data_IF_125675787949
#
_entry.id   IF_125675787949
#
_cell.length_a   1.000
_cell.length_b   1.000
_cell.length_c   1.000
_cell.angle_alpha   90.00
_cell.angle_beta   90.00
_cell.angle_gamma   90.00
#
_symmetry.space_group_name_H-M   'P 1'
#
loop_
_entity.id
_entity.type
_entity.pdbx_description
1 polymer ?
#
# COMPACT_ATOMS: atom_id res chain seq x y z
N UNK A 1 -2.73 -34.45 -16.11
CA UNK A 1 -1.29 -33.79 -15.49
C UNK A 1 -0.75 -32.85 -16.58
N UNK A 2 -1.50 -32.98 -18.26
CA UNK A 2 -0.90 -32.48 -18.62
C UNK A 2 -1.46 -31.30 -18.99
N UNK A 3 -2.83 -30.68 -18.95
CA UNK A 3 -3.75 -29.44 -18.79
C UNK A 3 -3.00 -28.95 -17.56
N UNK A 4 -2.62 -29.52 -16.42
CA UNK A 4 -2.18 -27.98 -15.03
C UNK A 4 -0.98 -27.62 -15.46
N UNK A 5 -0.16 -28.58 -16.17
CA UNK A 5 1.20 -27.85 -16.90
C UNK A 5 1.20 -27.03 -17.52
N UNK A 6 0.09 -27.12 -18.56
CA UNK A 6 -0.53 -25.96 -19.21
C UNK A 6 -0.87 -24.74 -18.89
N UNK A 7 -1.91 -25.05 -17.88
CA UNK A 7 -2.18 -23.96 -17.14
C UNK A 7 -1.19 -22.98 -16.10
N UNK A 8 -0.32 -23.90 -15.17
CA UNK A 8 1.06 -23.33 -14.96
C UNK A 8 1.69 -22.42 -15.45
N UNK A 9 2.10 -22.99 -17.12
CA UNK A 9 3.04 -22.38 -17.89
C UNK A 9 1.86 -21.15 -18.49
N UNK A 10 1.03 -21.14 -18.77
CA UNK A 10 -0.30 -20.10 -19.02
C UNK A 10 -0.29 -19.14 -17.70
N UNK A 11 -0.17 -19.33 -16.76
CA UNK A 11 -0.09 -18.25 -15.41
C UNK A 11 1.07 -17.88 -15.95
N UNK A 12 2.42 -18.12 -15.66
CA UNK A 12 3.64 -17.90 -15.46
C UNK A 12 3.37 -16.64 -16.72
N UNK A 13 2.98 -17.10 -17.81
CA UNK A 13 3.53 -16.05 -18.62
C UNK A 13 2.38 -14.65 -18.59
N UNK A 14 1.11 -14.81 -17.92
CA UNK A 14 0.57 -13.48 -16.93
C UNK A 14 1.39 -13.36 -16.37
N UNK A 15 1.76 -13.87 -15.29
CA UNK A 15 2.42 -13.31 -13.75
C UNK A 15 4.17 -12.26 -14.66
N UNK A 16 4.57 -12.31 -15.21
CA UNK A 16 5.32 -11.93 -16.52
C UNK A 16 5.46 -11.07 -16.93
N UNK A 17 4.06 -10.46 -17.71
CA UNK A 17 3.30 -9.45 -17.86
C UNK A 17 3.38 -8.00 -16.64
N UNK A 18 2.64 -8.70 -15.55
CA UNK A 18 2.32 -8.26 -14.29
C UNK A 18 3.50 -7.55 -13.34
N UNK A 19 4.81 -9.01 -13.44
CA UNK A 19 6.19 -8.36 -12.69
C UNK A 19 7.17 -7.29 -13.50
N UNK A 20 6.62 -7.16 -15.09
CA UNK A 20 7.50 -6.32 -15.96
C UNK A 20 6.45 -4.58 -15.79
N UNK A 21 5.21 -5.17 -15.24
CA UNK A 21 4.25 -3.38 -14.81
C UNK A 21 5.05 -3.11 -13.55
N UNK A 22 5.04 -4.03 -12.81
CA UNK A 22 5.79 -3.74 -11.41
C UNK A 22 6.80 -2.68 -11.32
N UNK A 23 8.02 -3.54 -12.07
CA UNK A 23 9.58 -3.48 -12.51
C UNK A 23 8.87 -1.92 -12.97
N UNK A 24 8.34 -1.36 -14.17
CA UNK A 24 8.03 -0.16 -14.07
C UNK A 24 7.61 0.86 -13.13
N UNK A 25 6.14 0.68 -12.57
CA UNK A 25 5.63 1.49 -11.80
C UNK A 25 6.53 1.69 -10.60
N UNK A 26 7.84 0.52 -10.48
CA UNK A 26 8.78 1.25 -9.44
C UNK A 26 9.76 2.15 -10.13
N UNK A 27 9.97 1.95 -11.37
CA UNK A 27 11.26 2.67 -11.59
C UNK A 27 10.39 4.50 -11.49
N UNK A 28 9.04 4.50 -12.07
CA UNK A 28 8.01 5.10 -12.33
C UNK A 28 8.30 6.34 -10.96
N UNK A 29 7.91 5.96 -9.69
CA UNK A 29 8.08 6.49 -8.38
C UNK A 29 9.34 6.53 -7.93
N UNK A 30 10.35 6.28 -8.34
CA UNK A 30 11.75 6.16 -7.77
C UNK A 30 12.95 6.88 -8.62
N UNK A 31 12.77 6.65 -10.46
CA UNK A 31 14.25 7.17 -10.55
C UNK A 31 13.90 7.45 -11.99
N UNK A 32 12.64 7.80 -12.49
CA UNK A 32 12.02 8.16 -14.06
C UNK A 32 12.36 9.54 -14.15
N UNK A 33 13.03 9.92 -14.86
CA UNK A 33 13.15 11.25 -15.71
C UNK A 33 11.76 11.82 -15.77
N UNK A 34 11.69 12.81 -15.23
CA UNK A 34 10.38 13.79 -15.44
C UNK A 34 9.43 13.58 -16.80
N UNK A 35 10.12 13.98 -17.88
CA UNK A 35 10.04 13.81 -19.35
C UNK A 35 9.54 12.68 -19.87
N UNK A 36 9.64 11.52 -19.45
CA UNK A 36 9.52 10.06 -19.60
C UNK A 36 7.86 9.43 -19.15
N UNK A 37 7.78 10.29 -18.70
CA UNK A 37 6.22 9.68 -17.81
C UNK A 37 5.01 9.51 -19.13
N UNK A 38 5.21 9.82 -19.99
CA UNK A 38 4.14 9.63 -21.48
C UNK A 38 4.45 8.30 -21.53
N UNK A 39 5.61 8.13 -22.08
CA UNK A 39 5.83 6.90 -22.53
C UNK A 39 5.84 5.83 -22.23
N UNK A 40 6.36 6.09 -20.77
CA UNK A 40 6.01 4.75 -19.81
C UNK A 40 4.85 4.49 -19.11
N UNK A 41 3.85 5.66 -19.25
CA UNK A 41 2.24 5.73 -18.98
C UNK A 41 1.77 4.62 -20.30
N UNK A 42 1.58 4.51 -21.42
CA UNK A 42 1.51 3.85 -22.82
C UNK A 42 2.35 2.42 -22.51
N UNK A 43 3.59 2.16 -22.47
CA UNK A 43 3.95 1.09 -22.13
C UNK A 43 3.81 0.37 -20.76
N UNK A 44 3.38 0.79 -19.81
CA UNK A 44 2.29 -0.06 -18.39
C UNK A 44 0.72 -0.14 -18.92
N UNK A 45 -0.01 0.80 -19.33
CA UNK A 45 -1.21 0.64 -19.88
C UNK A 45 -0.98 -0.70 -20.98
N UNK A 46 -0.33 -0.73 -21.71
CA UNK A 46 -0.07 -2.45 -22.77
C UNK A 46 0.15 -2.95 -22.24
N UNK A 47 1.35 -3.10 -21.10
CA UNK A 47 1.23 -4.60 -20.10
C UNK A 47 0.33 -4.80 -19.59
N UNK A 48 0.16 -3.98 -18.55
CA UNK A 48 -1.75 -3.76 -17.51
C UNK A 48 -2.47 -4.37 -18.52
N UNK A 49 -3.11 -4.28 -19.43
CA UNK A 49 -3.68 -4.56 -20.96
C UNK A 49 -3.93 -6.17 -21.24
N UNK A 50 -2.10 -6.10 -21.63
CA UNK A 50 -2.37 -7.77 -21.94
C UNK A 50 -1.81 -8.74 -21.26
N UNK A 51 -2.12 -8.48 -19.99
CA UNK A 51 -1.99 -8.97 -18.83
C UNK A 51 -3.53 -9.56 -18.68
N UNK A 52 -4.45 -8.37 -18.50
CA UNK A 52 -5.90 -8.53 -18.10
C UNK A 52 -6.51 -9.16 -19.19
N UNK A 53 -6.19 -9.28 -20.49
CA UNK A 53 -6.47 -9.82 -22.01
C UNK A 53 -6.75 -11.37 -21.60
N UNK A 54 -5.45 -12.32 -21.34
CA UNK A 54 -4.89 -13.11 -21.02
C UNK A 54 -5.58 -13.66 -20.23
N UNK A 55 -5.78 -13.09 -18.89
CA UNK A 55 -6.37 -13.52 -17.63
C UNK A 55 -7.92 -13.98 -17.81
N UNK A 56 -8.39 -13.56 -18.78
CA UNK A 56 -10.36 -13.45 -19.24
C UNK A 56 -10.31 -14.25 -20.69
N UNK A 57 -9.35 -14.35 -21.06
CA UNK A 57 -9.01 -15.39 -22.36
C UNK A 57 -9.94 -16.50 -22.83
N UNK A 58 -10.43 -16.99 -23.88
CA UNK A 58 -10.90 -18.09 -23.65
C UNK A 58 -10.22 -19.14 -23.45
N UNK A 59 -8.71 -19.52 -24.37
CA UNK A 59 -7.68 -19.98 -23.65
C UNK A 59 -7.86 -20.16 -21.71
N UNK A 60 -7.69 -19.22 -21.44
CA UNK A 60 -7.78 -19.04 -19.62
C UNK A 60 -9.38 -20.06 -19.18
N UNK A 61 -10.78 -19.63 -20.06
CA UNK A 61 -11.57 -20.34 -19.15
C UNK A 61 -11.79 -22.20 -19.52
N UNK A 62 -10.71 -22.43 -20.89
CA UNK A 62 -11.13 -23.74 -21.33
C UNK A 62 -9.79 -24.69 -19.86
N UNK A 63 -9.07 -23.92 -19.89
CA UNK A 63 -8.09 -24.28 -19.19
C UNK A 63 -8.73 -24.78 -17.31
N UNK A 64 -9.55 -23.36 -17.21
CA UNK A 64 -10.19 -23.23 -15.50
C UNK A 64 -11.53 -24.44 -16.11
N UNK A 65 -12.24 -24.29 -17.34
CA UNK A 65 -13.64 -25.36 -17.16
C UNK A 65 -13.14 -26.98 -16.81
N UNK A 66 -11.55 -27.22 -17.58
CA UNK A 66 -11.14 -28.46 -17.21
C UNK A 66 -10.98 -28.84 -16.13
N UNK A 67 -9.70 -27.77 -15.65
CA UNK A 67 -9.57 -28.29 -13.83
C UNK A 67 -10.36 -28.30 -13.08
N UNK A 68 -11.34 -27.61 -12.91
CA UNK A 68 -12.80 -27.28 -11.80
C UNK A 68 -13.53 -28.35 -12.00
N UNK A 69 -13.38 -29.10 -13.08
CA UNK A 69 -13.88 -30.65 -13.45
C UNK A 69 -13.87 -31.76 -12.07
N UNK A 70 -14.72 -31.82 -11.37
CA UNK A 70 -14.36 -32.83 -9.98
C UNK A 70 -13.25 -34.07 -10.05
N UNK A 71 -13.59 -34.79 -11.17
CA UNK A 71 -13.03 -35.95 -11.22
C UNK A 71 -11.25 -35.37 -11.66
N UNK A 72 -11.17 -34.51 -12.17
CA UNK A 72 -9.46 -33.92 -12.23
C UNK A 72 -9.44 -32.95 -10.92
N UNK A 73 -10.42 -32.00 -10.74
CA UNK A 73 -9.67 -31.21 -9.01
C UNK A 73 -9.66 -32.27 -7.85
N UNK A 74 -10.47 -33.00 -7.53
CA UNK A 74 -10.15 -33.91 -6.47
C UNK A 74 -9.01 -34.74 -6.08
N UNK A 75 -8.48 -34.59 -7.59
CA UNK A 75 -7.25 -35.87 -7.32
C UNK A 75 -5.85 -34.43 -7.47
N UNK A 76 -5.93 -33.09 -7.34
CA UNK A 76 -4.80 -31.82 -7.06
C UNK A 76 -4.53 -32.06 -5.74
N UNK A 77 -2.78 -31.71 -5.84
CA UNK A 77 -2.23 -31.14 -4.43
C UNK A 77 -3.05 -29.77 -4.12
N UNK A 78 -3.44 -29.99 -2.25
CA UNK A 78 -4.08 -27.92 -2.31
C UNK A 78 -3.49 -27.20 -2.65
N UNK A 79 -2.48 -26.94 -2.95
CA UNK A 79 -1.20 -25.80 -3.67
C UNK A 79 -2.46 -25.07 -5.00
N UNK A 80 -2.64 -26.70 -5.94
CA UNK A 80 -2.92 -26.41 -6.95
C UNK A 80 -4.36 -26.16 -6.70
N UNK A 81 -4.95 -26.65 -6.23
CA UNK A 81 -6.57 -26.63 -6.13
C UNK A 81 -6.55 -24.87 -5.63
N UNK A 82 -6.06 -24.57 -4.53
CA UNK A 82 -6.17 -23.30 -3.69
C UNK A 82 -6.32 -22.04 -5.28
N UNK A 83 -5.32 -22.66 -5.85
CA UNK A 83 -4.09 -21.60 -6.64
C UNK A 83 -5.57 -21.45 -8.15
N UNK A 84 -6.19 -22.26 -8.70
CA UNK A 84 -6.91 -22.88 -9.50
C UNK A 84 -8.34 -22.27 -8.75
N UNK A 85 -8.77 -22.14 -7.69
CA UNK A 85 -9.91 -21.54 -7.47
C UNK A 85 -10.19 -19.93 -7.32
N UNK A 86 -8.87 -19.43 -7.00
CA UNK A 86 -8.38 -18.23 -7.02
C UNK A 86 -8.22 -17.41 -8.11
N UNK A 87 -8.04 -18.23 -9.46
CA UNK A 87 -8.10 -18.34 -10.78
C UNK A 87 -9.02 -17.79 -11.44
N UNK A 88 -9.86 -19.18 -10.83
CA UNK A 88 -11.61 -19.39 -11.25
C UNK A 88 -12.41 -18.14 -10.73
N UNK A 89 -12.20 -17.32 -9.54
CA UNK A 89 -12.70 -16.20 -9.29
C UNK A 89 -12.28 -15.19 -9.47
N UNK A 90 -11.37 -15.05 -10.07
CA UNK A 90 -10.86 -13.90 -10.78
C UNK A 90 -11.28 -13.63 -12.38
N UNK A 91 -11.34 -14.93 -12.90
CA UNK A 91 -11.59 -14.77 -13.90
C UNK A 91 -13.09 -14.50 -14.47
N UNK A 92 -14.08 -15.32 -13.42
CA UNK A 92 -15.60 -15.24 -13.38
C UNK A 92 -16.18 -13.72 -13.42
N UNK A 93 -14.89 -12.97 -11.70
CA UNK A 93 -15.22 -11.63 -11.83
C UNK A 93 -15.11 -10.83 -13.25
N UNK A 94 -13.70 -10.86 -13.70
CA UNK A 94 -13.54 -9.72 -14.47
C UNK A 94 -13.76 -10.45 -15.96
N UNK A 95 -14.14 -11.16 -16.77
CA UNK A 95 -14.41 -12.14 -18.01
C UNK A 95 -15.63 -11.42 -18.86
N UNK A 96 -16.18 -10.25 -18.06
CA UNK A 96 -17.61 -9.38 -18.81
C UNK A 96 -16.94 -8.11 -19.03
N UNK A 97 -15.79 -7.49 -18.36
CA UNK A 97 -15.30 -6.46 -18.46
C UNK A 97 -14.92 -6.20 -19.46
N UNK A 98 -15.02 -4.80 -20.28
CA UNK A 98 -14.85 -4.70 -21.45
C UNK A 98 -13.43 -4.32 -21.74
N UNK A 99 -12.44 -4.96 -22.65
CA UNK A 99 -10.90 -4.77 -22.27
C UNK A 99 -10.71 -3.24 -23.17
N UNK A 100 -11.27 -2.58 -23.36
CA UNK A 100 -11.16 -1.22 -23.27
C UNK A 100 -11.28 -0.34 -22.49
N UNK A 101 -12.33 -1.07 -21.56
CA UNK A 101 -12.71 -0.34 -20.65
C UNK A 101 -11.33 -0.06 -19.46
N UNK A 102 -10.98 -1.27 -19.56
CA UNK A 102 -10.03 -1.41 -18.57
C UNK A 102 -8.50 -0.68 -19.09
N UNK A 103 -8.29 -0.65 -20.76
CA UNK A 103 -7.21 -0.05 -20.85
C UNK A 103 -7.68 1.48 -20.36
N UNK A 104 -8.84 2.04 -20.87
CA UNK A 104 -8.75 3.11 -20.38
C UNK A 104 -8.81 3.66 -18.77
N UNK A 105 -9.13 2.94 -18.29
CA UNK A 105 -8.95 3.07 -16.64
C UNK A 105 -7.46 3.20 -16.12
N UNK A 106 -6.62 2.08 -16.34
CA UNK A 106 -5.27 2.12 -16.63
C UNK A 106 -4.39 3.24 -16.96
N UNK A 107 -4.87 3.69 -18.37
CA UNK A 107 -4.15 5.01 -18.70
C UNK A 107 -4.80 6.24 -18.01
N UNK A 108 -6.08 6.47 -17.26
CA UNK A 108 -6.61 7.35 -16.85
C UNK A 108 -5.64 7.41 -15.49
N UNK A 109 -6.00 6.50 -14.64
CA UNK A 109 -4.97 6.17 -13.29
C UNK A 109 -3.37 6.59 -13.76
N UNK A 110 -2.73 6.05 -14.60
CA UNK A 110 -1.02 6.46 -14.37
C UNK A 110 -1.30 7.63 -14.98
N UNK A 111 -2.03 8.40 -15.85
CA UNK A 111 -1.62 10.02 -15.95
C UNK A 111 -1.94 10.79 -14.77
N UNK A 112 -3.38 10.19 -14.13
CA UNK A 112 -3.61 11.24 -12.84
C UNK A 112 -2.24 11.05 -11.92
N UNK A 113 -1.80 9.92 -11.84
CA UNK A 113 -0.51 9.93 -10.90
C UNK A 113 0.45 10.64 -11.00
N UNK A 114 1.17 10.74 -12.18
CA UNK A 114 1.83 11.78 -13.12
C UNK A 114 1.07 13.26 -12.57
N UNK A 115 0.46 13.41 -13.03
CA UNK A 115 -0.17 15.12 -12.79
C UNK A 115 -0.80 15.76 -11.44
N UNK A 116 -0.99 14.11 -10.68
CA UNK A 116 -1.05 14.50 -9.09
C UNK A 116 0.56 15.01 -8.01
N UNK A 117 1.25 14.73 -9.24
CA UNK A 117 3.00 15.31 -8.16
C UNK A 117 3.02 16.30 -8.12
N UNK A 118 2.66 17.14 -9.54
CA UNK A 118 2.52 18.64 -10.17
C UNK A 118 1.32 19.33 -9.16
N UNK A 119 0.17 18.86 -9.35
CA UNK A 119 -0.61 19.38 -8.59
C UNK A 119 -0.31 19.45 -7.37
N UNK A 120 0.38 18.40 -6.59
CA UNK A 120 0.06 18.59 -5.47
C UNK A 120 1.35 20.28 -4.87
N UNK A 121 2.63 19.84 -5.51
CA UNK A 121 3.24 21.31 -5.78
C UNK A 121 2.48 22.55 -5.97
N UNK A 122 1.84 22.59 -6.78
CA UNK A 122 1.86 23.70 -6.89
C UNK A 122 0.13 24.22 -6.29
N UNK A 123 -0.14 23.12 -5.22
CA UNK A 123 -1.72 23.38 -4.36
C UNK A 123 -3.02 23.50 -5.61
N UNK A 124 -2.43 23.13 -6.87
CA UNK A 124 -3.81 23.00 -7.50
C UNK A 124 -4.71 21.38 -7.91
N UNK A 125 -5.64 21.23 -6.92
CA UNK A 125 -6.37 20.64 -6.82
C UNK A 125 -7.54 20.54 -8.13
N UNK A 126 -7.30 21.71 -8.54
CA UNK A 126 -8.81 21.93 -9.54
C UNK A 126 -8.38 20.95 -11.02
N UNK A 127 -6.89 20.74 -10.96
CA UNK A 127 -6.46 20.24 -12.06
C UNK A 127 -7.02 18.91 -12.13
N UNK A 128 -6.99 18.39 -10.49
CA UNK A 128 -6.81 16.66 -10.28
C UNK A 128 -8.52 16.18 -10.49
N UNK A 129 -9.61 17.49 -10.12
CA UNK A 129 -10.82 16.86 -10.25
C UNK A 129 -11.47 16.08 -11.77
N UNK A 130 -11.19 16.33 -12.99
CA UNK A 130 -11.64 15.84 -13.92
C UNK A 130 -10.61 14.43 -13.85
N UNK A 131 -9.70 13.89 -13.28
CA UNK A 131 -9.21 12.47 -13.67
C UNK A 131 -10.13 12.06 -11.89
N UNK A 132 -10.09 12.59 -10.77
CA UNK A 132 -10.54 11.75 -10.11
C UNK A 132 -12.03 11.50 -10.25
N UNK A 133 -12.99 12.16 -10.62
CA UNK A 133 -14.23 11.93 -11.23
C UNK A 133 -14.48 10.85 -11.97
N UNK A 134 -13.52 10.61 -13.06
CA UNK A 134 -13.40 9.86 -14.44
C UNK A 134 -13.09 8.42 -13.94
N UNK A 135 -12.05 8.30 -12.55
CA UNK A 135 -11.30 7.01 -12.37
C UNK A 135 -12.77 6.27 -11.30
N UNK A 136 -13.76 7.44 -10.50
CA UNK A 136 -15.00 7.03 -9.71
C UNK A 136 -15.98 6.33 -11.09
N UNK A 137 -15.85 7.06 -11.73
CA UNK A 137 -16.71 6.74 -13.11
C UNK A 137 -16.41 5.45 -13.61
N UNK A 138 -15.17 5.35 -14.16
CA UNK A 138 -14.70 3.77 -15.00
C UNK A 138 -14.66 3.08 -13.65
N UNK A 139 -14.81 3.26 -12.16
CA UNK A 139 -14.46 2.00 -11.47
C UNK A 139 -16.19 1.78 -11.16
N UNK A 140 -16.60 2.30 -11.52
CA UNK A 140 -18.31 2.03 -11.13
C UNK A 140 -19.05 1.19 -12.27
N UNK A 141 -18.17 1.55 -13.40
CA UNK A 141 -18.96 1.29 -14.59
C UNK A 141 -17.91 -0.62 -14.36
N UNK A 142 -16.89 -0.45 -14.17
CA UNK A 142 -16.34 -1.89 -14.22
C UNK A 142 -16.77 -3.05 -13.46
N UNK A 143 -17.35 -2.58 -11.96
CA UNK A 143 -17.71 -3.08 -10.35
C UNK A 143 -19.01 -3.56 -10.98
N UNK A 144 -19.71 -2.94 -11.88
CA UNK A 144 -21.11 -2.96 -12.99
C UNK A 144 -20.94 -4.27 -13.78
N UNK A 145 -19.94 -4.66 -14.25
CA UNK A 145 -19.62 -5.35 -14.66
C UNK A 145 -19.23 -6.80 -13.79
N UNK A 146 -18.58 -6.81 -12.60
CA UNK A 146 -17.31 -8.12 -12.56
C UNK A 146 -18.49 -8.22 -10.97
N UNK A 147 -19.52 -7.20 -10.42
CA UNK A 147 -19.99 -7.79 -9.46
C UNK A 147 -21.28 -7.43 -9.26
N UNK A 148 -22.14 -7.07 -10.06
CA UNK A 148 -23.47 -6.42 -10.31
C UNK A 148 -24.44 -6.35 -9.36
N UNK A 149 -24.30 -7.71 -8.31
CA UNK A 149 -25.53 -7.64 -7.78
C UNK A 149 -24.75 -7.23 -6.41
N UNK A 150 -23.52 -6.47 -6.03
CA UNK A 150 -22.93 -6.10 -4.71
C UNK A 150 -23.16 -4.74 -5.05
N UNK A 151 -23.21 -3.78 -3.77
CA UNK A 151 -23.05 -2.55 -3.95
C UNK A 151 -21.26 -2.14 -3.85
N UNK A 152 -21.16 -1.20 -4.83
CA UNK A 152 -20.02 -1.05 -5.34
C UNK A 152 -19.07 -0.74 -4.18
N UNK A 153 -18.94 0.24 -3.25
CA UNK A 153 -18.41 0.25 -2.62
C UNK A 153 -17.87 -0.78 -1.14
N UNK A 154 -18.76 -1.66 -0.97
CA UNK A 154 -18.32 -3.05 -0.60
C UNK A 154 -18.27 -3.62 -1.14
N UNK A 155 -18.10 -3.62 -2.44
CA UNK A 155 -17.44 -5.35 -3.43
C UNK A 155 -15.89 -4.42 -3.79
N UNK A 156 -15.44 -3.45 -3.57
CA UNK A 156 -14.28 -2.40 -3.32
C UNK A 156 -13.71 -2.83 -2.16
N UNK A 157 -14.15 -2.74 -1.09
CA UNK A 157 -13.68 -2.93 0.37
C UNK A 157 -13.29 -4.66 -0.04
N UNK A 158 -13.98 -5.71 -0.31
CA UNK A 158 -13.49 -7.32 -0.51
C UNK A 158 -12.60 -7.12 -1.25
N UNK A 159 -11.88 -6.30 -1.97
CA UNK A 159 -10.73 -6.65 -2.91
C UNK A 159 -9.49 -6.55 -2.35
N UNK A 160 -9.89 -5.97 -0.89
CA UNK A 160 -8.26 -5.20 -0.22
C UNK A 160 -8.32 -6.47 0.93
N UNK A 161 -9.99 -6.57 1.72
CA UNK A 161 -9.72 -6.97 2.67
C UNK A 161 -11.07 -7.89 2.89
N UNK A 162 -11.01 -9.27 2.54
CA UNK A 162 -12.09 -10.12 1.83
C UNK A 162 -12.94 -10.23 3.06
N UNK A 163 -14.57 -10.37 2.74
CA UNK A 163 -15.49 -10.43 3.82
C UNK A 163 -15.64 -9.05 4.41
N UNK A 164 -14.76 -7.49 4.81
CA UNK A 164 -15.07 -6.45 5.48
C UNK A 164 -16.62 -5.91 4.50
N UNK A 165 -16.60 -5.16 5.02
CA UNK A 165 -18.05 -4.30 5.26
C UNK A 165 -18.01 -2.78 5.38
N UNK A 166 -18.43 -2.29 4.80
CA UNK A 166 -18.83 -0.78 5.52
C UNK A 166 -19.81 -0.54 6.86
N UNK A 167 -20.74 -1.59 6.75
CA UNK A 167 -21.43 -1.60 8.21
C UNK A 167 -20.58 -1.91 9.58
N UNK A 168 -19.50 -3.64 9.02
CA UNK A 168 -18.52 -4.03 9.96
C UNK A 168 -17.57 -2.34 10.24
N UNK A 169 -17.02 -1.61 9.21
CA UNK A 169 -16.11 -0.77 9.28
C UNK A 169 -16.88 0.79 10.53
N UNK A 170 -17.42 0.77 10.01
CA UNK A 170 -18.88 1.92 10.74
C UNK A 170 -18.73 1.60 12.46
N UNK A 171 -19.05 0.37 12.39
CA UNK A 171 -18.97 -0.15 14.14
C UNK A 171 -17.66 -0.35 14.54
N UNK A 172 -16.79 -0.59 14.05
CA UNK A 172 -15.07 -0.34 14.18
C UNK A 172 -14.89 0.68 14.37
N UNK A 173 -15.15 1.53 13.40
CA UNK A 173 -14.10 3.12 13.69
C UNK A 173 -15.19 4.19 14.64
N UNK A 174 -16.65 3.85 14.85
CA UNK A 174 -17.30 4.39 16.07
C UNK A 174 -16.49 3.88 17.36
N UNK A 175 -16.61 2.53 17.34
CA UNK A 175 -16.13 2.04 18.78
C UNK A 175 -13.96 3.02 18.98
N UNK A 176 -13.89 2.97 17.93
CA UNK A 176 -12.58 3.66 17.78
C UNK A 176 -12.29 5.22 18.20
N UNK A 177 -13.52 5.70 17.50
CA UNK A 177 -13.33 7.36 17.90
C UNK A 177 -13.72 7.01 19.64
N UNK A 178 -14.99 6.80 20.07
CA UNK A 178 -15.45 6.95 21.16
C UNK A 178 -14.07 6.58 22.28
N UNK A 179 -13.56 5.58 22.11
CA UNK A 179 -12.20 5.53 22.98
C UNK A 179 -10.95 6.10 22.99
N UNK A 180 -10.74 6.77 21.67
CA UNK A 180 -9.64 7.36 21.12
C UNK A 180 -9.33 9.03 21.64
N UNK A 181 -10.84 9.48 21.00
CA UNK A 181 -10.51 11.18 20.85
C UNK A 181 -10.94 11.86 22.40
N UNK A 182 -11.59 10.63 24.04
CA UNK A 182 -11.18 11.52 24.63
C UNK A 182 -9.72 11.08 25.40
N UNK A 183 -8.84 10.34 25.04
CA UNK A 183 -7.94 9.56 25.28
C UNK A 183 -6.34 10.57 24.74
N UNK A 184 -7.07 11.52 23.82
CA UNK A 184 -6.03 12.69 22.95
C UNK A 184 -6.58 13.55 23.71
N UNK A 185 -7.75 13.85 24.27
CA UNK A 185 -7.71 15.09 24.57
C UNK A 185 -7.13 15.32 26.67
N UNK A 186 -7.16 13.93 27.00
CA UNK A 186 -6.31 13.71 28.24
C UNK A 186 -4.66 13.51 28.49
N UNK A 187 -4.19 13.22 26.82
CA UNK A 187 -2.87 13.69 26.44
C UNK A 187 -2.40 15.07 26.62
N UNK A 188 -3.09 15.77 25.80
CA UNK A 188 -3.41 16.97 25.67
C UNK A 188 -3.05 18.13 26.58
N UNK A 189 -3.53 17.52 27.58
CA UNK A 189 -3.30 18.79 28.97
C UNK A 189 -2.19 18.34 29.80
N UNK A 190 -1.24 17.11 29.82
CA UNK A 190 -0.01 16.83 30.04
C UNK A 190 1.36 17.71 29.29
N UNK A 191 1.99 18.20 30.06
CA UNK A 191 3.48 18.74 30.02
C UNK A 191 4.41 17.67 28.30
N UNK A 192 4.21 18.43 27.63
CA UNK A 192 4.61 17.75 26.06
C UNK A 192 6.44 18.06 26.12
N UNK A 193 6.94 16.87 25.26
CA UNK A 193 8.18 17.37 25.17
C UNK A 193 8.35 17.96 24.24
N UNK A 194 9.13 19.17 24.21
CA UNK A 194 9.60 19.72 23.43
C UNK A 194 10.06 19.09 22.19
N UNK A 195 9.28 19.00 20.40
CA UNK A 195 10.03 18.26 19.61
C UNK A 195 10.70 18.86 18.67
N UNK A 196 10.99 20.42 18.66
CA UNK A 196 12.45 20.97 18.08
C UNK A 196 13.82 20.21 18.87
N UNK A 197 13.85 19.55 19.83
CA UNK A 197 15.06 18.91 20.49
C UNK A 197 15.51 17.97 18.60
N UNK A 198 14.50 17.33 18.02
CA UNK A 198 14.72 16.62 16.98
C UNK A 198 15.36 17.20 15.83
N UNK A 199 15.27 18.89 15.61
CA UNK A 199 15.36 19.59 14.52
C UNK A 199 16.79 19.69 14.60
N UNK A 200 17.59 19.34 13.31
CA UNK A 200 19.01 19.33 12.90
C UNK A 200 19.06 19.40 11.33
N UNK A 201 20.54 19.11 11.07
CA UNK A 201 20.87 18.68 9.77
C UNK A 201 21.64 17.65 9.70
N UNK A 202 20.79 17.05 8.68
CA UNK A 202 20.97 14.93 8.49
C UNK A 202 21.37 15.05 7.30
N UNK A 203 22.35 14.71 6.66
CA UNK A 203 22.94 14.24 5.61
C UNK A 203 22.17 13.45 5.19
N UNK A 204 22.04 13.16 3.91
CA UNK A 204 21.02 12.12 3.39
C UNK A 204 21.83 10.42 3.58
N UNK A 205 23.29 10.56 3.29
CA UNK A 205 24.37 9.45 3.64
C UNK A 205 24.64 8.67 4.93
N UNK A 206 23.60 9.66 5.98
CA UNK A 206 23.89 9.29 7.09
C UNK A 206 22.16 8.37 7.33
N UNK A 207 21.78 9.21 7.09
CA UNK A 207 19.93 8.55 6.81
C UNK A 207 19.92 6.93 6.48
N UNK A 208 20.60 7.20 5.37
CA UNK A 208 21.14 5.87 4.64
C UNK A 208 21.59 4.81 5.30
N UNK A 209 22.91 4.87 6.10
CA UNK A 209 22.95 4.24 7.21
C UNK A 209 22.56 3.77 7.94
N UNK A 210 21.90 4.21 8.60
CA UNK A 210 20.71 4.12 9.42
C UNK A 210 19.89 3.29 9.31
N UNK A 211 19.40 3.28 7.55
CA UNK A 211 18.24 2.57 7.06
C UNK A 211 18.46 1.03 7.14
N UNK A 212 19.87 0.81 6.58
CA UNK A 212 20.58 -0.22 5.65
C UNK A 212 20.64 -0.80 7.82
N UNK A 213 21.13 -0.15 8.69
CA UNK A 213 21.42 -0.92 9.86
C UNK A 213 20.36 -1.66 10.37
N UNK A 214 19.16 -0.64 10.42
CA UNK A 214 17.49 -1.34 11.10
C UNK A 214 16.92 -2.28 10.23
N UNK A 215 17.18 -2.13 8.79
CA UNK A 215 16.83 -3.26 7.90
C UNK A 215 17.72 -4.58 8.11
N UNK A 216 18.51 -4.49 8.61
CA UNK A 216 19.11 -5.81 9.23
C UNK A 216 19.33 -5.87 10.18
N UNK A 217 18.51 -5.57 11.21
CA UNK A 217 18.21 -5.33 12.45
C UNK A 217 17.15 -6.14 12.77
N UNK A 218 16.18 -5.91 11.74
CA UNK A 218 15.07 -6.38 10.96
C UNK A 218 14.90 -8.24 10.17
N UNK A 219 16.45 -8.36 9.33
CA UNK A 219 16.53 -9.36 9.06
C UNK A 219 16.45 -9.00 7.73
N UNK A 220 15.76 -7.66 6.74
CA UNK A 220 15.94 -7.52 6.11
C UNK A 220 16.82 -8.36 4.89
N UNK A 221 16.46 -9.16 3.77
CA UNK A 221 17.30 -9.98 2.94
C UNK A 221 17.52 -8.62 1.65
N UNK A 222 19.10 -7.91 1.95
CA UNK A 222 19.08 -7.31 0.86
C UNK A 222 19.84 -8.02 -0.54
N UNK A 223 19.85 -9.37 -0.67
CA UNK A 223 20.11 -9.98 -1.61
C UNK A 223 18.63 -10.62 -2.39
N UNK A 224 17.68 -10.16 -1.77
CA UNK A 224 15.88 -10.58 -2.04
C UNK A 224 15.63 -9.21 -2.19
N UNK A 225 16.05 -8.22 -2.36
CA UNK A 225 15.10 -6.81 -2.21
C UNK A 225 16.20 -5.55 -2.28
N UNK A 226 16.00 -4.43 -2.19
CA UNK A 226 16.52 -3.07 -1.75
C UNK A 226 15.62 -2.03 -1.39
N UNK A 227 16.35 -1.02 -0.95
CA UNK A 227 15.65 0.54 -0.70
C UNK A 227 16.02 1.91 -1.65
N UNK A 228 15.13 2.15 -1.71
CA UNK A 228 15.18 3.15 -2.71
C UNK A 228 14.37 4.77 -2.15
N UNK A 229 15.24 5.93 -2.90
CA UNK A 229 14.02 6.94 -2.52
C UNK A 229 12.64 7.47 -3.29
N UNK A 230 11.38 7.49 -2.70
CA UNK A 230 10.23 8.25 -3.45
C UNK A 230 9.50 9.13 -2.64
N UNK A 231 8.65 9.84 -3.36
CA UNK A 231 7.85 11.18 -2.40
C UNK A 231 7.27 10.32 -1.31
N UNK A 232 5.89 9.00 -1.47
CA UNK A 232 5.68 8.22 -0.54
C UNK A 232 6.28 7.32 -0.49
N UNK A 233 7.02 6.53 0.75
CA UNK A 233 7.16 5.28 1.36
C UNK A 233 6.66 4.23 0.33
N UNK A 234 6.73 3.30 0.21
CA UNK A 234 5.84 1.87 -0.38
C UNK A 234 6.82 0.81 -0.60
N UNK A 235 5.91 -0.33 0.04
CA UNK A 235 6.97 -2.00 -0.73
C UNK A 235 6.07 -2.24 -1.64
N UNK A 236 7.16 -2.81 -2.49
CA UNK A 236 6.27 -3.62 -3.69
C UNK A 236 7.40 -5.48 -3.32
N UNK A 237 6.51 -6.08 -3.85
CA UNK A 237 6.97 -7.76 -3.98
C UNK A 237 6.98 -7.76 -5.81
N UNK A 238 7.78 -7.89 -6.10
CA UNK A 238 8.06 -7.83 -7.38
C UNK A 238 8.16 -9.35 -8.07
N UNK A 239 8.58 -9.88 -7.44
CA UNK A 239 8.57 -11.51 -7.46
C UNK A 239 9.14 -11.75 -5.61
N UNK A 240 8.44 -11.85 -5.22
CA UNK A 240 8.26 -12.73 -3.70
C UNK A 240 8.61 -14.24 -3.73
N UNK A 241 9.37 -14.59 -2.42
CA UNK A 241 10.22 -14.10 -2.10
C UNK A 241 11.38 -13.24 -2.43
N UNK A 242 12.04 -12.86 -3.82
CA UNK A 242 13.36 -13.27 -4.05
C UNK A 242 13.68 -11.51 -4.53
N UNK A 243 12.54 -10.60 -4.97
CA UNK A 243 12.97 -9.23 -5.48
C UNK A 243 11.27 -8.59 -4.37
N UNK A 244 12.00 -7.84 -3.75
CA UNK A 244 10.90 -7.18 -2.69
C UNK A 244 11.57 -5.90 -2.49
N UNK A 245 10.76 -4.85 -2.82
CA UNK A 245 11.72 -3.33 -2.65
C UNK A 245 10.88 -2.77 -2.06
N UNK A 246 11.56 -1.67 -1.36
CA UNK A 246 10.88 -0.50 -0.33
C UNK A 246 11.47 0.33 -0.38
N UNK A 247 10.96 1.52 -0.38
CA UNK A 247 11.33 2.82 -0.50
C UNK A 247 10.84 3.47 0.91
N UNK A 248 11.74 5.11 0.87
CA UNK A 248 11.62 5.63 2.03
C UNK A 248 11.71 7.34 1.67
N UNK A 249 11.50 8.25 2.29
CA UNK A 249 12.04 9.76 2.30
C UNK A 249 12.15 10.46 3.34
N UNK A 250 13.39 10.77 2.82
CA UNK A 250 14.63 11.85 4.16
C UNK A 250 14.18 12.71 4.28
N UNK A 251 13.75 13.50 5.63
CA UNK A 251 14.19 15.01 5.73
C UNK A 251 15.16 15.21 6.10
N UNK A 252 16.10 15.83 5.69
CA UNK A 252 17.47 16.52 6.38
C UNK A 252 17.57 17.41 7.57
N UNK A 253 16.11 17.82 8.06
CA UNK A 253 15.75 18.21 9.26
C UNK A 253 15.31 17.63 10.61
N UNK A 254 15.28 16.50 10.33
CA UNK A 254 14.31 15.06 10.97
C UNK A 254 14.83 13.91 10.52
N UNK A 255 15.32 12.89 10.96
CA UNK A 255 15.55 11.54 10.80
C UNK A 255 13.87 10.56 11.18
N UNK A 256 13.24 10.98 12.17
CA UNK A 256 12.04 10.26 12.71
C UNK A 256 11.04 9.80 11.53
N UNK A 257 10.63 10.54 10.48
CA UNK A 257 9.89 9.96 9.07
C UNK A 257 10.49 8.98 8.25
N UNK A 258 12.17 9.20 8.25
CA UNK A 258 12.53 7.99 7.21
C UNK A 258 12.80 6.65 7.82
N UNK A 259 13.40 6.95 9.53
CA UNK A 259 13.42 5.92 10.21
C UNK A 259 12.09 5.15 10.58
N UNK A 260 11.20 5.86 10.88
CA UNK A 260 10.06 5.17 10.99
C UNK A 260 9.12 4.13 9.58
N UNK A 261 9.46 4.96 8.52
CA UNK A 261 8.96 4.57 7.67
C UNK A 261 9.55 3.37 6.95
N UNK A 262 11.26 3.43 7.33
CA UNK A 262 12.09 1.84 6.96
C UNK A 262 11.65 1.35 7.99
N UNK A 263 11.43 1.21 8.92
CA UNK A 263 10.80 -0.22 9.73
C UNK A 263 9.36 -0.51 9.37
N UNK A 264 8.68 0.04 9.06
CA UNK A 264 7.49 -0.04 8.33
C UNK A 264 7.16 -0.66 7.39
N UNK A 265 8.00 -0.37 5.95
CA UNK A 265 8.59 -0.79 4.99
C UNK A 265 8.93 -1.97 5.11
N UNK A 266 10.07 -1.90 5.98
CA UNK A 266 10.61 -2.88 6.04
C UNK A 266 10.04 -4.43 6.50
N UNK A 267 8.95 -4.10 7.31
CA UNK A 267 8.09 -4.89 8.32
C UNK A 267 6.75 -5.73 6.88
N UNK A 268 6.28 -4.75 5.57
CA UNK A 268 6.29 -5.33 5.03
C UNK A 268 6.67 -6.16 3.98
N UNK A 269 8.15 -5.85 3.89
CA UNK A 269 9.38 -6.66 3.36
C UNK A 269 9.14 -7.66 3.71
N UNK A 270 9.53 -8.14 5.01
CA UNK A 270 9.61 -9.41 5.83
C UNK A 270 8.40 -9.96 5.37
N UNK A 271 7.25 -9.51 5.37
CA UNK A 271 6.34 -10.71 5.37
C UNK A 271 6.27 -11.12 4.02
N UNK A 272 6.58 -10.52 2.54
CA UNK A 272 6.95 -10.67 1.18
C UNK A 272 8.21 -11.91 1.11
N UNK A 273 9.29 -11.31 1.91
CA UNK A 273 10.47 -12.10 1.75
C UNK A 273 10.36 -13.63 3.17
N UNK A 274 8.99 -13.73 3.68
CA UNK A 274 9.31 -14.79 4.25
C UNK A 274 7.86 -15.65 3.33
N UNK A 275 7.30 -15.57 2.55
CA UNK A 275 6.39 -16.42 1.75
C UNK A 275 6.79 -17.67 1.30
N UNK A 276 6.03 -18.78 1.40
CA UNK A 276 7.03 -19.79 1.41
C UNK A 276 7.28 -20.04 -0.22
N UNK A 277 8.84 -20.30 -0.67
CA UNK A 277 8.76 -20.37 -1.87
C UNK A 277 8.04 -21.49 -2.71
N UNK A 278 7.42 -22.49 -1.99
CA UNK A 278 6.52 -23.37 -3.22
C UNK A 278 5.32 -22.80 -3.65
N UNK A 279 5.20 -21.64 -3.22
CA UNK A 279 3.75 -20.30 -3.60
C UNK A 279 4.53 -19.95 -5.05
N UNK A 280 5.56 -19.60 -5.13
CA UNK A 280 6.08 -19.16 -6.77
C UNK A 280 5.54 -19.17 -7.62
N UNK A 281 4.73 -18.37 -8.46
CA UNK A 281 4.21 -18.60 -9.75
C UNK A 281 2.71 -18.97 -9.41
N UNK A 282 2.27 -19.26 -8.82
CA UNK A 282 0.95 -19.10 -8.44
C UNK A 282 0.38 -17.94 -7.65
N UNK A 283 -1.28 -17.41 -7.89
CA UNK A 283 -1.91 -16.08 -7.43
C UNK A 283 -1.75 -15.98 -5.93
N UNK A 284 -1.28 -17.13 -5.36
CA UNK A 284 -0.66 -17.34 -3.93
C UNK A 284 0.57 -16.72 -2.75
N UNK A 285 1.30 -15.72 -3.78
CA UNK A 285 2.38 -15.59 -3.67
C UNK A 285 2.66 -13.92 -3.47
N UNK A 286 1.46 -13.89 -2.43
CA UNK A 286 1.46 -12.61 -2.17
C UNK A 286 0.82 -12.69 -0.24
N UNK A 287 0.57 -11.42 -0.03
CA UNK A 287 0.25 -11.24 1.53
C UNK A 287 -1.71 -11.60 1.50
N UNK A 288 -1.54 -12.30 2.63
CA UNK A 288 -3.44 -12.63 2.68
C UNK A 288 -4.27 -12.05 2.97
N UNK A 289 -3.97 -10.34 3.02
CA UNK A 289 -4.86 -9.27 2.94
C UNK A 289 -4.37 -8.26 3.03
N UNK A 290 -4.60 -6.85 2.71
CA UNK A 290 -4.25 -5.57 3.13
C UNK A 290 -4.18 -5.34 4.59
N UNK A 291 -4.98 -5.71 5.27
CA UNK A 291 -5.33 -5.61 6.87
C UNK A 291 -4.19 -6.31 7.28
N UNK A 292 -3.98 -7.57 7.19
CA UNK A 292 -2.90 -8.78 7.34
C UNK A 292 -1.43 -8.22 6.98
N UNK A 293 -1.42 -7.29 5.70
CA UNK A 293 0.07 -6.48 5.56
C UNK A 293 0.51 -5.79 6.13
N UNK A 294 -0.64 -4.90 6.35
CA UNK A 294 -0.20 -3.75 7.29
C UNK A 294 -0.22 -3.90 8.57
N UNK A 295 -0.80 -4.94 9.51
CA UNK A 295 -0.22 -5.38 10.63
C UNK A 295 1.12 -6.04 10.28
N UNK A 296 1.58 -6.44 9.78
CA UNK A 296 2.80 -6.52 9.50
C UNK A 296 4.08 -5.60 9.57
N UNK A 297 3.26 -4.36 8.94
CA UNK A 297 4.14 -3.05 9.14
C UNK A 297 4.18 -2.27 10.15
N UNK A 298 2.57 -2.32 10.86
CA UNK A 298 2.63 -1.56 12.05
C UNK A 298 2.99 -2.53 13.30
N UNK A 299 3.69 -3.86 13.11
CA UNK A 299 3.97 -4.61 14.33
C UNK A 299 5.69 -3.86 14.33
N UNK A 300 6.06 -4.04 12.99
CA UNK A 300 7.73 -3.89 12.98
C UNK A 300 7.88 -2.11 13.51
N UNK A 301 6.95 -1.36 13.00
CA UNK A 301 6.96 0.17 12.66
C UNK A 301 6.88 0.54 14.70
N UNK A 302 5.78 0.05 15.45
CA UNK A 302 5.06 0.61 16.73
C UNK A 302 5.67 -0.54 17.33
N UNK A 303 5.41 -1.62 17.51
CA UNK A 303 5.31 -2.73 18.95
C UNK A 303 6.55 -2.81 19.15
N UNK A 304 7.54 -3.03 17.86
CA UNK A 304 8.83 -3.17 17.85
C UNK A 304 9.64 -2.03 17.99
N UNK A 305 9.83 -1.38 16.94
CA UNK A 305 10.77 0.56 16.55
C UNK A 305 9.67 1.44 17.77
N UNK A 306 8.67 1.69 18.06
CA UNK A 306 8.34 2.51 19.13
C UNK A 306 8.49 2.08 20.73
N UNK A 307 9.10 0.90 20.58
CA UNK A 307 8.88 -0.19 22.17
C UNK A 307 10.17 0.35 22.72
N UNK A 308 10.45 0.75 24.13
CA UNK A 308 11.82 0.93 24.59
C UNK A 308 12.75 0.54 24.89
N UNK A 309 12.12 -1.35 24.82
CA UNK A 309 13.41 -2.46 24.87
C UNK A 309 14.05 -2.11 23.63
N UNK A 310 13.82 -1.82 22.76
CA UNK A 310 14.15 -1.99 21.69
C UNK A 310 15.37 -0.86 21.40
N UNK A 311 14.96 0.35 21.95
CA UNK A 311 15.87 1.89 22.14
C UNK A 311 16.89 1.72 22.84
N UNK A 312 16.73 1.00 23.74
CA UNK A 312 17.98 0.50 24.95
C UNK A 312 19.14 -0.35 24.18
N UNK A 313 18.46 -1.12 23.40
CA UNK A 313 19.81 -2.05 22.35
C UNK A 313 20.38 -1.12 21.31
N UNK A 314 19.52 -0.07 20.38
CA UNK A 314 19.72 0.57 19.23
C UNK A 314 20.13 1.77 19.52
N UNK A 315 20.10 2.56 20.21
CA UNK A 315 20.00 3.98 20.28
C UNK A 315 21.43 4.56 20.10
N UNK A 316 22.59 3.62 21.09
CA UNK A 316 23.87 4.47 20.77
C UNK A 316 24.29 4.11 19.15
N UNK A 317 23.66 3.19 18.40
CA UNK A 317 23.95 3.16 17.03
C UNK A 317 23.58 4.32 16.78
N UNK A 318 22.17 4.85 16.55
CA UNK A 318 21.77 6.43 16.16
C UNK A 318 22.81 7.26 16.89
N UNK A 319 23.40 7.22 17.79
CA UNK A 319 24.87 8.57 18.28
C UNK A 319 25.56 8.17 17.74
N UNK A 320 26.12 7.16 17.58
CA UNK A 320 27.51 6.80 16.36
C UNK A 320 27.28 7.29 14.86
N UNK A 321 26.51 6.72 14.43
CA UNK A 321 26.13 7.61 12.98
C UNK A 321 25.96 8.92 13.38
N UNK A 322 24.76 9.53 14.22
CA UNK A 322 24.67 10.89 14.20
C UNK A 322 24.73 11.61 15.48
N UNK A 323 26.13 11.75 15.53
CA UNK A 323 26.78 12.38 16.77
C UNK A 323 25.66 13.69 17.50
N UNK A 324 25.00 14.27 16.64
CA UNK A 324 23.93 15.14 17.39
C UNK A 324 23.32 14.45 18.28
N UNK A 325 22.54 13.24 18.29
CA UNK A 325 21.81 12.62 18.83
C UNK A 325 22.28 12.01 20.51
N UNK A 326 23.67 12.50 20.53
CA UNK A 326 24.09 12.11 21.59
C UNK A 326 23.54 12.98 22.41
N UNK A 327 23.38 14.41 22.31
CA UNK A 327 22.93 15.78 23.04
C UNK A 327 21.12 15.00 23.95
N UNK A 328 20.35 14.02 23.41
CA UNK A 328 19.16 13.98 23.40
C UNK A 328 19.21 12.76 23.61
N UNK A 329 19.01 12.89 25.99
CA UNK A 329 19.09 11.44 26.13
C UNK A 329 18.01 10.05 25.52
N UNK A 330 18.23 9.29 25.95
CA UNK A 330 17.01 7.68 25.71
C UNK A 330 16.20 8.05 25.93
N UNK A 331 16.07 8.77 26.95
CA UNK A 331 14.10 8.52 28.05
C UNK A 331 13.89 10.05 27.12
N UNK A 332 14.39 11.37 26.62
CA UNK A 332 13.87 12.09 25.77
C UNK A 332 13.48 12.09 24.57
N UNK A 333 14.10 11.02 23.89
CA UNK A 333 13.97 9.81 22.50
C UNK A 333 12.96 9.74 22.87
N UNK A 334 12.88 8.68 23.28
CA UNK A 334 11.59 7.51 23.58
C UNK A 334 10.28 8.61 24.07
N UNK A 335 10.14 9.41 24.57
CA UNK A 335 9.15 10.10 25.18
C UNK A 335 8.94 10.76 23.77
N UNK A 336 9.82 11.34 22.83
CA UNK A 336 9.71 12.29 21.65
C UNK A 336 9.09 11.42 20.27
N UNK A 337 9.49 10.28 20.39
CA UNK A 337 8.81 9.17 19.25
C UNK A 337 7.81 8.57 19.38
N UNK A 338 6.85 8.84 20.83
CA UNK A 338 5.79 8.43 20.89
C UNK A 338 4.46 9.54 21.78
N UNK A 339 5.03 10.66 20.59
CA UNK A 339 4.51 11.64 21.59
C UNK A 339 3.00 11.87 20.43
N UNK A 340 2.26 12.47 21.30
CA UNK A 340 0.64 12.36 20.47
C UNK A 340 0.48 13.86 20.14
N UNK A 341 -0.08 14.09 18.98
CA UNK A 341 -0.25 15.56 18.40
C UNK A 341 -1.32 15.12 16.88
N UNK A 342 -2.33 16.35 16.94
CA UNK A 342 -3.18 16.41 16.17
C UNK A 342 -2.15 17.12 15.04
N UNK A 343 -2.17 16.44 13.48
CA UNK A 343 -1.12 16.64 12.79
C UNK A 343 -1.87 16.86 11.39
N UNK A 344 -1.82 17.14 10.08
CA UNK A 344 -2.49 17.30 8.82
C UNK A 344 -1.71 15.92 7.97
N UNK A 345 -0.81 15.52 8.53
CA UNK A 345 -0.04 14.34 7.50
C UNK A 345 -0.41 12.91 8.15
N UNK A 346 -1.37 12.11 7.33
CA UNK A 346 -1.51 10.95 7.70
C UNK A 346 -0.13 9.94 8.06
N UNK A 347 0.88 10.10 7.35
CA UNK A 347 2.10 9.05 7.33
C UNK A 347 3.06 9.35 8.51
N UNK A 348 2.58 10.54 8.70
CA UNK A 348 3.61 11.32 9.97
C UNK A 348 2.70 11.57 11.44
N UNK A 349 1.43 10.87 11.31
CA UNK A 349 0.44 11.25 12.15
C UNK A 349 0.92 9.96 13.50
N UNK A 350 0.56 10.08 14.82
CA UNK A 350 1.43 8.93 16.06
C UNK A 350 0.35 8.22 16.00
N UNK A 351 0.59 7.59 16.73
CA UNK A 351 -0.39 6.12 16.93
C UNK A 351 -2.12 6.32 17.16
N UNK A 352 -2.29 7.46 18.25
CA UNK A 352 -3.42 7.40 18.29
C UNK A 352 -4.33 8.50 17.31
N UNK A 353 -3.65 9.06 16.93
CA UNK A 353 -4.48 10.21 15.57
C UNK A 353 -4.11 9.48 14.25
N UNK A 354 -3.80 8.68 14.07
CA UNK A 354 -3.03 7.92 12.34
C UNK A 354 -4.77 7.19 12.20
N UNK A 355 -5.23 6.74 13.19
CA UNK A 355 -7.08 6.36 12.68
C UNK A 355 -7.89 6.89 12.22
N UNK A 356 -7.89 8.54 13.09
CA UNK A 356 -8.53 9.36 12.25
C UNK A 356 -8.58 9.94 11.02
N UNK A 357 -7.41 10.06 10.51
CA UNK A 357 -7.20 10.15 9.12
C UNK A 357 -7.76 8.89 8.51
N UNK A 358 -7.58 7.90 8.76
CA UNK A 358 -8.36 6.52 8.31
C UNK A 358 -9.55 6.81 7.96
N UNK A 359 -10.39 7.14 8.58
CA UNK A 359 -11.68 7.25 9.09
C UNK A 359 -12.28 8.46 8.35
N UNK A 360 -11.76 9.51 8.39
CA UNK A 360 -12.10 10.79 7.79
C UNK A 360 -11.64 10.07 6.20
N UNK A 361 -11.31 9.47 5.37
CA UNK A 361 -10.68 9.13 3.95
C UNK A 361 -11.84 7.70 4.19
N UNK A 362 -12.31 6.90 4.59
CA UNK A 362 -13.37 6.19 4.68
C UNK A 362 -15.10 6.74 4.62
N UNK A 363 -14.97 7.37 5.80
CA UNK A 363 -16.33 8.94 5.38
C UNK A 363 -16.28 9.40 4.06
N UNK A 364 -15.48 10.30 3.74
CA UNK A 364 -15.01 10.92 2.32
C UNK A 364 -15.31 10.20 1.20
N UNK A 365 -14.99 8.92 0.68
CA UNK A 365 -14.94 7.79 -0.16
C UNK A 365 -16.73 6.98 -0.33
N UNK A 366 -16.90 6.71 0.82
CA UNK A 366 -18.43 6.63 0.82
C UNK A 366 -19.43 7.74 0.50
N UNK A 367 -19.22 8.71 0.67
CA UNK A 367 -20.12 10.18 0.30
C UNK A 367 -19.72 10.14 -1.82
N UNK A 368 -18.73 9.75 -1.81
CA UNK A 368 -18.68 9.90 -3.01
C UNK A 368 -18.98 9.00 -3.61
N UNK A 369 -19.14 7.32 -3.35
CA UNK A 369 -19.60 6.40 -4.14
C UNK A 369 -20.86 6.16 -4.15
N UNK A 370 -21.71 6.89 -2.96
CA UNK A 370 -23.06 6.67 -2.80
C UNK A 370 -23.70 8.18 -3.20
N UNK A 371 -22.82 9.39 -4.18
CA UNK A 371 -22.98 10.30 -4.70
C UNK A 371 -23.73 11.45 -4.14
N UNK A 372 -23.99 11.45 -2.56
CA UNK A 372 -23.45 12.23 -1.26
C UNK A 372 -22.48 13.62 -1.43
N UNK A 373 -21.27 13.36 -2.27
CA UNK A 373 -20.51 13.71 -2.46
C UNK A 373 -19.99 13.68 -3.63
N UNK A 374 -20.00 15.58 -4.16
CA UNK A 374 -19.52 15.75 -5.86
C UNK A 374 -17.85 15.93 -5.55
N UNK A 375 -17.21 15.20 -6.61
CA UNK A 375 -15.84 15.74 -6.37
C UNK A 375 -15.04 16.85 -6.47
N UNK A 376 -15.62 17.88 -7.27
CA UNK A 376 -15.58 19.30 -6.88
C UNK A 376 -15.22 19.57 -5.54
N UNK A 377 -16.35 19.25 -4.60
CA UNK A 377 -16.50 19.94 -2.91
C UNK A 377 -15.70 19.41 -2.46
N UNK A 378 -14.90 17.89 -2.90
CA UNK A 378 -14.07 17.14 -1.72
C UNK A 378 -13.08 17.72 -1.19
N UNK A 379 -12.51 18.87 -1.92
CA UNK A 379 -11.50 19.50 -1.16
C UNK A 379 -11.99 20.63 0.26
N UNK A 380 -13.15 20.67 -0.32
CA UNK A 380 -13.66 21.69 0.62
C UNK A 380 -14.58 20.71 2.32
N UNK A 381 -15.05 19.30 1.52
CA UNK A 381 -15.47 18.45 2.47
C UNK A 381 -14.31 17.61 3.47
N UNK A 382 -13.09 17.57 2.64
CA UNK A 382 -11.73 17.34 3.82
C UNK A 382 -11.32 18.30 4.82
N UNK A 383 -11.49 19.75 4.61
CA UNK A 383 -10.72 20.50 5.41
C UNK A 383 -11.87 20.66 6.52
N UNK A 384 -13.58 20.55 6.01
CA UNK A 384 -13.80 20.49 7.35
C UNK A 384 -14.61 19.00 8.24
N UNK A 385 -13.92 18.03 7.80
CA UNK A 385 -13.78 17.24 8.49
C UNK A 385 -12.75 16.69 8.86
N UNK A 386 -11.74 17.10 8.58
CA UNK A 386 -9.99 17.50 9.48
C UNK A 386 -10.18 18.61 10.41
N UNK A 387 -10.91 19.57 10.29
CA UNK A 387 -11.36 19.98 11.79
C UNK A 387 -12.25 19.57 12.75
N UNK A 388 -13.67 18.84 12.48
CA UNK A 388 -14.59 18.27 12.79
C UNK A 388 -13.40 16.93 13.80
N UNK A 389 -12.49 16.33 13.67
CA UNK A 389 -11.33 15.31 14.18
C UNK A 389 -10.23 16.21 14.78
#
# INVERSE_FOLDING_TARGET
MDKLKEFKEYLNKINQYEQASNILQWDMQTCMPYNGGDSNTDVLTMLSSKSFELSVSDKMKDLLDNLTNPETFNNLDSISKKMISECKKQYDDNKNIPSNLYSKYIQVVSQSEQTWQKAKSDNDFKTMVPYLKEIIELTKEMYSYSKPNVDTYNALLDDYEKGITENQLDTIFKELKEGTIPFIEAISKKDKINQHIFNGHYPIHLQERLSNYFLDVINFDFKSGCLSQSEHPFTTGINSPYDVRITTNYDINDIRSSLFSVLHEGGHAIYEQNINPKLVGTRLNTGASMGIHESQSRFYENIIGRNLSFWKKHYNKVCEILPSYSNISLDKFYKGINSVEPSLIRIDADELTYNLHVIIRFELEKALFSGNLEVKDLSTAWNDKMKEY
#
